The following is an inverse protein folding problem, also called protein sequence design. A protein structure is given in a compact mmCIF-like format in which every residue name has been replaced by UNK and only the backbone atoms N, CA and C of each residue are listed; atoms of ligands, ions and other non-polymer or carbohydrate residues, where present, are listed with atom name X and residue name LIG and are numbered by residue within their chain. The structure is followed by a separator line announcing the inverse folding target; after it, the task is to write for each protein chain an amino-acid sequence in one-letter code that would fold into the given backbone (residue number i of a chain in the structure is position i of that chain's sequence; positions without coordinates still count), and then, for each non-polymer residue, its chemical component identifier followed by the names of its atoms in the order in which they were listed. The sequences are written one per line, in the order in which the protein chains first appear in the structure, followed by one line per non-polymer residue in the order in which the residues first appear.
data_IF_234197397995
#
_entry.id   IF_234197397995
#
_cell.length_a   1.000
_cell.length_b   1.000
_cell.length_c   1.000
_cell.angle_alpha   90.00
_cell.angle_beta   90.00
_cell.angle_gamma   90.00
#
_symmetry.space_group_name_H-M   'P 1'
#
loop_
_entity.id
_entity.type
_entity.pdbx_description
1 polymer ?
#
# COMPACT_ATOMS: atom_id res chain seq x y z
N UNK A 1 14.77 -7.96 13.62
CA UNK A 1 15.30 -6.83 13.93
C UNK A 1 13.42 -6.04 14.14
N UNK A 2 12.88 -5.49 15.15
CA UNK A 2 11.67 -4.78 15.50
C UNK A 2 11.62 -3.78 14.73
N UNK A 3 10.81 -3.16 14.37
CA UNK A 3 10.44 -1.79 13.42
C UNK A 3 10.65 -0.83 14.14
N UNK A 4 10.77 -0.28 15.39
CA UNK A 4 11.44 0.69 16.34
C UNK A 4 12.82 0.72 16.18
N UNK A 5 13.96 -0.52 15.71
CA UNK A 5 14.89 -0.35 15.69
C UNK A 5 15.15 0.46 14.01
N UNK A 6 14.54 -0.04 13.17
CA UNK A 6 14.66 0.53 11.73
C UNK A 6 14.17 2.11 11.97
N UNK A 7 13.11 2.54 12.72
CA UNK A 7 12.48 3.91 12.61
C UNK A 7 13.61 5.15 13.53
N UNK A 8 14.75 4.52 14.83
CA UNK A 8 15.38 5.32 15.03
C UNK A 8 16.54 5.20 13.89
N UNK A 9 17.07 3.77 13.25
CA UNK A 9 17.94 4.03 12.42
C UNK A 9 18.01 5.14 11.59
N UNK A 10 16.90 5.09 10.74
CA UNK A 10 16.01 6.08 10.36
C UNK A 10 16.33 7.34 10.26
N UNK A 11 15.80 8.05 11.56
CA UNK A 11 15.62 9.17 12.44
C UNK A 11 17.11 9.47 12.38
N UNK A 12 18.15 8.49 13.02
CA UNK A 12 19.89 8.56 13.01
C UNK A 12 20.42 9.01 12.02
N UNK A 13 20.09 8.30 10.91
CA UNK A 13 20.83 8.69 9.68
C UNK A 13 19.91 10.14 9.00
N UNK A 14 19.51 11.06 9.18
CA UNK A 14 19.39 11.53 8.99
C UNK A 14 19.43 12.99 9.81
N UNK A 15 20.03 12.75 10.60
CA UNK A 15 20.56 13.64 11.65
C UNK A 15 19.70 13.77 12.87
N UNK A 16 18.55 13.87 12.74
CA UNK A 16 17.21 14.64 13.23
C UNK A 16 17.23 13.80 14.91
N UNK A 17 16.73 15.02 15.92
CA UNK A 17 16.27 14.43 17.47
C UNK A 17 14.55 13.50 17.69
N UNK A 18 14.60 12.97 18.17
CA UNK A 18 13.06 12.60 18.33
C UNK A 18 11.79 13.07 17.75
N UNK A 19 12.13 14.31 18.79
CA UNK A 19 11.46 15.53 18.64
C UNK A 19 11.23 16.14 17.03
N UNK A 20 12.11 16.62 16.38
CA UNK A 20 12.36 16.82 14.84
C UNK A 20 11.79 15.79 13.49
N UNK A 21 11.46 14.51 14.28
CA UNK A 21 11.04 13.18 13.34
C UNK A 21 9.84 13.60 13.76
N UNK A 22 8.92 13.28 14.88
CA UNK A 22 8.03 13.50 15.03
C UNK A 22 6.89 14.62 14.57
N UNK A 23 7.73 15.96 14.57
CA UNK A 23 7.52 17.18 14.28
C UNK A 23 7.23 16.92 12.28
N UNK A 24 8.14 16.26 11.78
CA UNK A 24 8.30 16.33 10.36
C UNK A 24 7.08 15.23 10.00
N UNK A 25 6.09 14.54 11.07
CA UNK A 25 5.49 13.33 10.51
C UNK A 25 4.13 13.74 11.61
N UNK A 26 3.79 15.32 11.77
CA UNK A 26 2.82 15.47 12.34
C UNK A 26 2.28 14.85 13.67
N UNK A 27 3.11 14.13 14.45
CA UNK A 27 2.46 13.31 15.71
C UNK A 27 3.19 14.11 17.17
N UNK A 28 3.08 13.13 18.20
CA UNK A 28 3.21 13.44 19.48
C UNK A 28 5.01 12.91 19.49
N UNK A 29 5.73 13.45 20.18
CA UNK A 29 7.40 13.51 20.59
C UNK A 29 6.93 11.77 21.36
N UNK A 30 5.86 11.27 21.97
CA UNK A 30 5.57 10.34 22.97
C UNK A 30 5.14 9.12 21.93
N UNK A 31 5.19 9.45 20.65
CA UNK A 31 4.55 7.99 19.96
C UNK A 31 5.96 7.85 19.08
N UNK A 32 7.09 8.80 18.62
CA UNK A 32 8.49 8.29 18.24
C UNK A 32 9.11 7.60 19.49
N UNK A 33 9.13 8.40 20.72
CA UNK A 33 9.60 7.37 22.13
C UNK A 33 9.26 6.67 22.28
N UNK A 34 8.04 6.27 22.18
CA UNK A 34 7.45 4.70 22.17
C UNK A 34 7.77 4.04 21.41
N UNK A 35 7.44 3.99 20.24
CA UNK A 35 7.78 3.27 18.80
C UNK A 35 9.47 3.10 18.90
N UNK A 36 10.62 3.83 19.38
CA UNK A 36 12.16 3.41 19.59
C UNK A 36 12.00 2.96 20.82
N UNK A 37 11.63 2.43 21.70
CA UNK A 37 11.52 1.80 23.35
C UNK A 37 10.99 0.41 23.07
N UNK A 38 10.11 0.11 21.85
CA UNK A 38 9.29 -0.65 21.73
C UNK A 38 8.23 -0.67 22.74
N UNK A 39 7.50 -0.10 22.85
CA UNK A 39 6.20 0.48 23.96
C UNK A 39 5.36 0.69 23.04
N UNK A 40 5.25 0.74 22.25
CA UNK A 40 3.92 1.20 20.92
C UNK A 40 4.73 0.70 19.43
N UNK A 41 3.24 0.38 18.54
CA UNK A 41 3.66 0.03 17.01
C UNK A 41 3.28 1.33 16.37
N UNK A 42 3.62 1.92 14.87
CA UNK A 42 2.95 2.39 14.16
C UNK A 42 2.42 2.07 13.18
N UNK A 43 0.91 2.87 13.01
CA UNK A 43 0.06 2.11 12.54
C UNK A 43 0.27 2.08 10.80
N UNK A 44 -0.52 1.50 9.88
CA UNK A 44 -0.18 1.26 8.75
C UNK A 44 -0.03 2.40 8.25
N UNK A 45 -0.87 3.40 8.19
CA UNK A 45 -0.64 4.85 7.59
C UNK A 45 0.74 5.53 8.17
N UNK A 46 0.83 5.28 9.49
CA UNK A 46 2.30 6.05 10.02
C UNK A 46 3.47 5.22 8.95
N UNK A 47 3.78 4.06 8.68
CA UNK A 47 4.49 3.54 8.14
C UNK A 47 4.27 3.86 6.60
N UNK A 48 3.12 4.03 6.10
CA UNK A 48 3.26 4.92 4.50
C UNK A 48 3.66 5.90 4.92
N UNK A 49 3.43 7.13 5.68
CA UNK A 49 3.91 8.53 5.96
C UNK A 49 5.46 8.24 5.95
N UNK A 50 6.21 7.58 6.77
CA UNK A 50 7.28 7.68 6.33
C UNK A 50 8.11 7.56 5.61
N UNK A 51 7.46 6.45 4.98
CA UNK A 51 7.87 5.92 3.46
C UNK A 51 7.81 7.20 2.25
N UNK A 52 6.75 7.61 2.61
CA UNK A 52 6.83 9.24 1.39
C UNK A 52 7.55 9.69 1.89
N UNK A 53 7.52 10.21 3.52
CA UNK A 53 8.52 11.41 3.87
C UNK A 53 9.85 11.46 4.01
N UNK A 54 10.77 10.15 3.79
CA UNK A 54 11.53 9.84 3.66
C UNK A 54 12.17 9.15 2.54
N UNK A 55 11.71 8.81 1.68
CA UNK A 55 11.56 8.35 0.05
C UNK A 55 12.34 7.29 0.36
N UNK A 56 11.79 6.31 0.55
CA UNK A 56 12.10 4.71 1.19
C UNK A 56 11.38 3.65 0.30
N UNK A 57 11.79 2.76 -0.22
CA UNK A 57 11.33 1.72 -0.73
C UNK A 57 9.92 1.47 0.16
N UNK A 58 8.83 0.75 -0.98
CA UNK A 58 7.73 0.40 -0.26
C UNK A 58 8.05 -0.43 0.60
N UNK A 59 8.36 -1.77 0.62
CA UNK A 59 9.21 -2.95 1.21
C UNK A 59 9.93 -2.44 2.71
N UNK A 60 10.26 -1.25 2.87
CA UNK A 60 11.54 -0.59 4.04
C UNK A 60 10.89 -1.46 5.29
N UNK A 61 9.58 -1.31 5.64
CA UNK A 61 8.96 -2.25 7.10
C UNK A 61 8.83 -3.72 6.91
N UNK A 62 8.89 -4.06 5.64
CA UNK A 62 9.10 -5.49 5.70
C UNK A 62 10.36 -6.13 5.97
N UNK A 63 10.06 -6.69 7.21
CA UNK A 63 11.44 -7.78 7.58
C UNK A 63 11.04 -9.43 7.49
N UNK A 64 11.89 -9.89 6.90
CA UNK A 64 11.81 -11.36 6.57
C UNK A 64 12.36 -12.09 8.27
N UNK A 65 11.94 -12.92 8.17
CA UNK A 65 12.50 -13.86 9.37
C UNK A 65 13.55 -14.19 9.12
N UNK A 66 14.57 -14.01 10.32
CA UNK A 66 15.93 -14.35 10.29
C UNK A 66 16.69 -15.60 10.03
N UNK A 67 15.10 -16.96 9.75
CA UNK A 67 15.95 -18.22 9.33
C UNK A 67 15.21 -18.63 7.93
N UNK A 68 16.11 -18.62 7.17
CA UNK A 68 15.89 -18.90 6.03
C UNK A 68 15.40 -20.80 5.19
N UNK A 69 14.10 -21.10 5.60
CA UNK A 69 13.88 -22.30 5.97
C UNK A 69 12.53 -22.61 5.23
N UNK A 70 11.86 -21.23 5.56
CA UNK A 70 10.28 -21.33 5.86
C UNK A 70 9.61 -19.98 5.03
N UNK A 71 10.06 -20.07 3.59
CA UNK A 71 9.08 -19.01 2.47
C UNK A 71 8.06 -19.08 2.27
N UNK A 72 7.22 -20.21 2.70
CA UNK A 72 6.02 -20.43 2.29
C UNK A 72 5.07 -19.70 3.44
N UNK A 73 5.43 -20.02 4.52
CA UNK A 73 4.75 -19.70 5.60
C UNK A 73 4.21 -18.25 5.79
N UNK A 74 4.89 -17.20 4.97
CA UNK A 74 4.65 -15.87 5.19
C UNK A 74 3.40 -15.25 3.78
N UNK A 75 3.61 -16.70 2.95
CA UNK A 75 2.43 -16.87 1.64
C UNK A 75 1.26 -16.95 2.68
N UNK A 76 1.24 -18.15 3.19
CA UNK A 76 0.25 -19.07 3.99
C UNK A 76 -0.53 -17.80 4.69
N UNK A 77 0.24 -17.29 5.47
CA UNK A 77 -0.32 -16.50 5.89
C UNK A 77 -1.25 -14.77 5.48
N UNK A 78 -0.54 -14.48 4.22
CA UNK A 78 -1.09 -13.32 3.69
C UNK A 78 -2.51 -14.25 2.78
N UNK A 79 -2.23 -15.50 2.18
CA UNK A 79 -3.30 -15.84 1.24
C UNK A 79 -4.05 -16.09 2.62
N UNK A 80 -4.08 -16.63 3.80
CA UNK A 80 -5.59 -17.11 4.54
C UNK A 80 -5.79 -16.05 4.83
N UNK A 81 -5.13 -14.68 4.92
CA UNK A 81 -5.78 -13.46 5.33
C UNK A 81 -6.80 -13.15 4.24
N UNK A 82 -6.19 -12.97 3.29
CA UNK A 82 -7.35 -12.84 1.93
C UNK A 82 -8.46 -13.21 1.85
N UNK A 83 -8.44 -14.74 1.70
CA UNK A 83 -9.62 -15.54 2.11
C UNK A 83 -10.67 -15.49 3.04
N UNK A 84 -10.03 -15.25 4.24
CA UNK A 84 -10.87 -14.82 5.38
C UNK A 84 -11.50 -13.07 5.59
N UNK A 85 -10.99 -12.39 4.62
CA UNK A 85 -11.29 -11.11 4.19
C UNK A 85 -12.87 -11.19 3.17
N UNK A 86 -12.63 -12.53 2.24
CA UNK A 86 -13.67 -13.00 1.06
C UNK A 86 -14.46 -13.02 2.04
N UNK A 87 -14.62 -14.34 3.47
CA UNK A 87 -16.08 -15.04 3.70
C UNK A 87 -16.34 -14.00 4.70
N UNK A 88 -15.84 -12.66 5.31
CA UNK A 88 -16.41 -11.43 6.08
C UNK A 88 -15.94 -10.26 5.89
N UNK A 89 -17.13 -9.62 5.62
CA UNK A 89 -16.80 -7.91 5.21
C UNK A 89 -16.33 -7.10 6.30
N UNK A 90 -17.37 -7.12 7.37
CA UNK A 90 -17.47 -6.54 8.42
C UNK A 90 -16.33 -6.53 8.73
N UNK A 91 -15.65 -7.55 10.02
CA UNK A 91 -14.57 -7.89 10.91
C UNK A 91 -13.26 -8.54 9.78
N UNK A 92 -11.85 -7.77 10.43
CA UNK A 92 -11.03 -8.44 9.67
C UNK A 92 -10.75 -9.78 10.49
N UNK A 93 -10.10 -10.33 9.74
CA UNK A 93 -10.08 -11.81 9.80
C UNK A 93 -9.09 -11.89 11.35
N UNK A 94 -9.61 -13.06 12.48
CA UNK A 94 -9.01 -13.26 13.65
C UNK A 94 -7.75 -13.83 13.46
N UNK A 95 -6.89 -14.37 14.73
CA UNK A 95 -5.90 -14.84 14.75
C UNK A 95 -6.00 -16.42 14.65
N UNK A 96 -7.26 -16.52 15.18
CA UNK A 96 -7.62 -17.82 15.44
C UNK A 96 -7.86 -18.54 13.85
N UNK A 97 -8.74 -17.57 13.06
CA UNK A 97 -9.17 -18.28 11.90
C UNK A 97 -7.74 -18.37 10.76
N UNK A 98 -6.89 -17.27 10.83
CA UNK A 98 -5.66 -17.08 10.48
C UNK A 98 -4.90 -18.39 10.57
N UNK A 99 -5.07 -18.96 12.18
CA UNK A 99 -4.08 -20.13 12.23
C UNK A 99 -5.28 -21.75 11.77
N UNK A 100 -6.72 -21.76 11.90
CA UNK A 100 -7.01 -22.62 11.02
C UNK A 100 -7.62 -22.51 9.67
N UNK A 101 -6.79 -21.32 9.01
CA UNK A 101 -6.97 -21.27 7.48
C UNK A 101 -5.33 -22.15 6.85
N UNK A 102 -4.40 -21.25 7.60
CA UNK A 102 -2.80 -21.65 7.14
C UNK A 102 -2.28 -22.77 7.81
N UNK A 103 -2.71 -23.10 8.98
CA UNK A 103 -2.23 -24.09 9.50
C UNK A 103 -1.03 -24.06 10.81
N UNK A 104 -1.04 -22.43 10.73
CA UNK A 104 0.40 -22.12 11.17
C UNK A 104 0.21 -21.04 12.38
N UNK A 105 0.77 -22.06 13.58
CA UNK A 105 0.39 -21.36 15.13
C UNK A 105 -0.08 -19.72 15.04
N UNK A 106 -0.74 -19.22 16.09
CA UNK A 106 -0.54 -17.81 16.03
C UNK A 106 0.59 -17.30 16.87
N UNK A 107 1.32 -18.06 17.76
CA UNK A 107 3.09 -17.31 18.14
C UNK A 107 3.15 -17.19 16.91
N UNK A 108 3.61 -17.85 15.96
CA UNK A 108 4.37 -17.68 14.74
C UNK A 108 4.16 -16.76 14.24
N UNK A 109 2.52 -16.93 13.98
CA UNK A 109 1.91 -15.76 12.96
C UNK A 109 2.65 -14.28 13.80
N UNK A 110 2.32 -14.10 15.03
CA UNK A 110 2.59 -12.84 15.91
C UNK A 110 4.22 -12.37 15.70
N UNK A 111 5.12 -13.60 15.19
CA UNK A 111 6.49 -13.34 14.68
C UNK A 111 6.54 -12.71 13.81
N UNK A 112 5.81 -13.06 13.03
CA UNK A 112 6.19 -12.60 11.21
C UNK A 112 5.00 -10.97 11.05
N UNK A 113 4.08 -11.23 11.85
CA UNK A 113 3.30 -9.70 11.94
C UNK A 113 2.87 -9.96 13.35
N UNK A 114 3.70 -8.54 14.30
CA UNK A 114 3.08 -8.69 15.34
C UNK A 114 2.07 -7.52 16.11
N UNK A 115 1.43 -6.87 14.77
CA UNK A 115 0.15 -6.26 14.84
C UNK A 115 -0.76 -6.18 13.60
N UNK A 116 -2.06 -6.26 13.55
CA UNK A 116 -2.79 -6.13 12.16
C UNK A 116 -2.14 -5.07 10.98
N UNK A 117 -1.46 -3.94 11.95
CA UNK A 117 -0.47 -2.84 10.61
C UNK A 117 -0.06 -3.46 10.00
N UNK A 118 0.66 -4.23 10.49
CA UNK A 118 2.16 -5.33 9.78
C UNK A 118 1.61 -6.00 8.62
N UNK A 119 -0.15 -6.88 8.79
CA UNK A 119 -0.78 -7.68 7.91
C UNK A 119 -1.28 -6.50 6.86
N UNK A 120 -1.91 -5.61 7.19
CA UNK A 120 -2.26 -4.18 6.35
C UNK A 120 -1.43 -4.16 5.77
N UNK A 121 -0.18 -3.62 6.09
CA UNK A 121 0.70 -3.12 5.18
C UNK A 121 1.51 -3.91 4.30
N UNK A 122 1.42 -5.56 4.81
CA UNK A 122 2.22 -6.44 3.75
C UNK A 122 1.02 -6.96 2.63
N UNK A 123 0.06 -6.92 2.95
CA UNK A 123 -0.87 -6.96 1.63
C UNK A 123 -1.44 -6.23 0.88
N UNK A 124 -1.59 -4.75 1.22
CA UNK A 124 -1.10 -3.39 0.31
C UNK A 124 0.25 -3.26 -0.44
N UNK A 125 1.35 -3.54 0.16
CA UNK A 125 2.94 -3.55 -0.40
C UNK A 125 2.45 -4.65 -1.63
N UNK A 126 2.50 -6.17 -1.18
CA UNK A 126 1.86 -7.13 -2.20
C UNK A 126 0.90 -7.03 -3.34
N UNK A 127 0.37 -6.09 -3.05
CA UNK A 127 -1.09 -6.20 -4.14
C UNK A 127 -0.86 -5.11 -4.81
N UNK A 128 0.50 -3.97 -4.73
CA UNK A 128 0.52 -3.11 -5.39
C UNK A 128 1.93 -3.19 -6.17
N UNK A 129 2.93 -4.08 -5.77
CA UNK A 129 4.00 -4.38 -5.55
C UNK A 129 4.54 -4.30 -7.18
N UNK A 130 3.98 -5.30 -8.06
CA UNK A 130 4.02 -5.23 -9.36
C UNK A 130 2.98 -4.54 -9.98
N UNK A 131 1.98 -3.85 -9.80
CA UNK A 131 1.87 -2.66 -10.54
C UNK A 131 2.32 -1.51 -10.54
N UNK A 132 2.96 -1.03 -9.15
CA UNK A 132 4.14 0.07 -9.35
C UNK A 132 5.40 -0.34 -10.45
N UNK A 133 5.91 -1.21 -9.69
CA UNK A 133 7.14 -1.60 -10.78
C UNK A 133 6.78 -1.25 -12.34
N UNK A 134 5.87 -1.55 -12.82
CA UNK A 134 5.11 -1.68 -14.04
C UNK A 134 4.93 -0.36 -14.65
N UNK A 135 4.16 0.45 -13.70
CA UNK A 135 3.89 2.01 -13.91
C UNK A 135 4.95 2.82 -14.04
N UNK A 136 5.90 2.63 -13.21
CA UNK A 136 7.29 3.12 -12.64
C UNK A 136 8.11 3.17 -14.11
N UNK A 137 8.48 1.95 -14.63
CA UNK A 137 8.89 1.87 -15.31
C UNK A 137 8.33 2.35 -16.74
N UNK A 138 7.20 2.25 -17.05
CA UNK A 138 6.39 3.11 -18.61
C UNK A 138 6.28 4.74 -17.94
N UNK A 139 6.09 5.23 -17.11
CA UNK A 139 6.57 6.28 -16.98
C UNK A 139 7.94 7.23 -16.98
N UNK A 140 9.06 6.37 -16.71
CA UNK A 140 10.50 6.43 -17.45
C UNK A 140 10.72 6.35 -18.90
N UNK A 141 9.91 6.09 -19.44
CA UNK A 141 9.71 5.83 -21.10
C UNK A 141 8.93 6.82 -21.68
N UNK A 142 7.21 6.96 -21.16
CA UNK A 142 6.49 7.33 -21.86
C UNK A 142 5.82 8.53 -21.07
N UNK A 143 5.89 10.25 -21.67
CA UNK A 143 5.35 11.21 -21.23
C UNK A 143 3.67 11.46 -20.80
N UNK A 144 3.22 10.04 -21.61
CA UNK A 144 1.78 10.47 -21.81
C UNK A 144 1.08 9.52 -20.22
N UNK A 145 0.80 10.21 -19.23
CA UNK A 145 -0.01 9.26 -18.51
C UNK A 145 -1.35 8.61 -18.57
N UNK A 146 -1.66 9.29 -19.22
CA UNK A 146 -3.21 8.51 -19.99
C UNK A 146 -2.95 7.33 -20.83
N UNK A 147 -1.90 7.15 -21.42
CA UNK A 147 -1.68 6.20 -22.23
C UNK A 147 -1.01 4.78 -20.92
N UNK A 148 -0.64 5.02 -20.03
CA UNK A 148 0.57 4.56 -18.88
C UNK A 148 -0.79 3.90 -18.37
N UNK A 149 -2.07 4.59 -18.23
CA UNK A 149 -2.99 4.41 -16.88
C UNK A 149 -3.58 3.22 -17.80
N UNK A 150 -4.35 3.69 -19.10
CA UNK A 150 -5.18 2.84 -19.77
C UNK A 150 -4.29 1.50 -20.37
N UNK A 151 -2.90 1.59 -21.04
CA UNK A 151 -2.44 0.15 -21.34
C UNK A 151 -1.77 -0.29 -20.55
N UNK A 152 -1.16 -0.24 -19.44
CA UNK A 152 -0.11 -0.56 -18.74
C UNK A 152 -0.20 -0.59 -17.41
N UNK A 153 -1.45 0.73 -16.40
CA UNK A 153 -2.17 0.34 -15.23
C UNK A 153 -3.07 -0.78 -15.58
N UNK A 154 -4.21 -0.18 -16.35
CA UNK A 154 -5.61 -1.00 -16.48
C UNK A 154 -5.56 -2.30 -16.39
N UNK A 155 -4.60 -3.05 -17.31
CA UNK A 155 -4.65 -4.56 -17.27
C UNK A 155 -3.81 -5.21 -15.95
N UNK A 156 -2.91 -4.98 -15.30
CA UNK A 156 -2.62 -5.13 -13.88
C UNK A 156 -3.44 -5.24 -13.02
N UNK A 157 -4.54 -4.41 -13.07
CA UNK A 157 -5.03 -3.98 -12.05
C UNK A 157 -6.59 -4.77 -12.31
N UNK A 158 -6.73 -5.43 -13.49
CA UNK A 158 -8.05 -5.91 -13.80
C UNK A 158 -7.04 -7.19 -13.51
N UNK A 159 -5.95 -7.91 -13.47
CA UNK A 159 -5.53 -8.95 -13.33
C UNK A 159 -5.71 -9.29 -11.46
N UNK A 160 -5.59 -8.54 -10.79
CA UNK A 160 -5.77 -9.00 -9.60
C UNK A 160 -7.10 -8.23 -8.79
N UNK A 161 -8.06 -8.34 -10.07
CA UNK A 161 -9.47 -7.32 -9.78
C UNK A 161 -10.19 -7.98 -8.27
N UNK A 162 -10.12 -9.42 -7.80
CA UNK A 162 -10.47 -9.95 -6.44
C UNK A 162 -9.70 -9.52 -5.33
N UNK A 163 -8.25 -9.15 -5.08
CA UNK A 163 -7.82 -8.68 -4.14
C UNK A 163 -8.47 -7.12 -3.79
N UNK A 164 -8.21 -6.81 -5.20
CA UNK A 164 -8.70 -5.21 -5.17
C UNK A 164 -9.85 -4.72 -4.69
N UNK A 165 -10.95 -5.10 -4.78
CA UNK A 165 -12.29 -5.51 -4.66
C UNK A 165 -12.22 -6.09 -2.75
N UNK A 166 -11.27 -6.67 -2.25
CA UNK A 166 -11.51 -6.25 -0.94
C UNK A 166 -11.02 -5.72 -0.07
N UNK A 167 -9.82 -4.91 -0.59
CA UNK A 167 -9.04 -3.45 -0.38
C UNK A 167 -9.95 -1.95 -0.68
N UNK A 168 -11.00 -2.13 -2.06
CA UNK A 168 -12.12 -1.37 -2.36
C UNK A 168 -13.10 -1.45 -0.93
N UNK A 169 -13.57 -2.76 -0.56
CA UNK A 169 -14.87 -2.74 0.03
C UNK A 169 -14.91 -3.15 1.62
N UNK A 170 -14.06 -3.37 1.80
CA UNK A 170 -13.49 -4.16 3.60
C UNK A 170 -13.44 -2.49 4.50
N UNK A 171 -14.61 -2.11 5.67
CA UNK A 171 -14.04 -0.78 6.56
C UNK A 171 -13.16 -0.35 6.87
N UNK A 172 -12.69 -1.24 7.59
CA UNK A 172 -11.02 -1.61 8.30
C UNK A 172 -9.66 -1.59 7.27
N UNK A 173 -9.77 -1.47 5.76
CA UNK A 173 -8.82 -1.41 5.51
C UNK A 173 -8.65 -0.19 4.13
N UNK A 174 -10.06 -0.24 3.70
CA UNK A 174 -10.49 0.75 2.45
C UNK A 174 -9.78 2.17 2.49
N UNK A 175 -9.95 2.85 4.14
CA UNK A 175 -9.14 4.13 3.90
C UNK A 175 -7.63 4.07 3.82
N UNK A 176 -7.32 3.25 4.67
CA UNK A 176 -5.88 3.19 4.51
C UNK A 176 -5.18 2.91 2.91
N UNK A 177 -5.95 2.00 2.16
CA UNK A 177 -5.77 1.67 0.63
C UNK A 177 -5.89 2.46 -0.02
N UNK A 178 -7.28 3.42 0.13
CA UNK A 178 -7.07 4.98 -0.71
C UNK A 178 -6.17 5.80 -0.46
N UNK A 179 -5.91 6.27 0.54
CA UNK A 179 -4.92 7.53 1.16
C UNK A 179 -3.41 6.53 0.51
N UNK A 180 -3.20 5.55 0.79
CA UNK A 180 -2.15 4.97 0.17
C UNK A 180 -1.65 4.65 -1.15
N UNK A 181 -2.75 4.96 -2.29
CA UNK A 181 -2.44 4.83 -3.66
C UNK A 181 -2.31 5.78 -3.67
N UNK A 182 -2.91 7.20 -3.46
CA UNK A 182 -3.35 8.43 -3.78
C UNK A 182 -2.10 8.82 -3.35
N UNK A 183 -1.24 8.75 -2.00
CA UNK A 183 -0.31 9.56 -2.16
C UNK A 183 1.13 8.75 -2.91
N UNK A 184 1.07 7.55 -2.88
CA UNK A 184 2.14 6.89 -3.74
C UNK A 184 2.31 7.28 -5.13
N UNK A 185 1.17 7.31 -5.76
CA UNK A 185 0.98 7.47 -7.34
C UNK A 185 1.21 9.29 -7.26
N UNK A 186 0.37 9.91 -6.43
CA UNK A 186 1.17 11.30 -6.75
C UNK A 186 2.45 11.37 -6.61
N UNK A 187 3.52 10.61 -5.51
CA UNK A 187 5.02 11.01 -5.20
C UNK A 187 5.43 10.14 -6.86
N UNK A 188 4.98 9.56 -7.38
CA UNK A 188 5.39 8.45 -7.96
C UNK A 188 5.69 9.34 -9.59
N UNK A 189 3.98 9.67 -9.81
CA UNK A 189 3.76 10.19 -11.51
C UNK A 189 4.58 11.81 -11.26
N UNK A 190 4.91 12.49 -9.96
CA UNK A 190 5.81 13.81 -9.75
C UNK A 190 6.59 13.72 -10.05
N UNK A 191 7.62 12.51 -9.74
CA UNK A 191 8.94 12.26 -9.55
C UNK A 191 9.57 11.64 -11.21
N UNK A 192 8.60 11.38 -11.88
CA UNK A 192 8.97 11.10 -13.25
C UNK A 192 8.08 12.14 -14.33
N UNK A 193 7.23 12.65 -14.61
CA UNK A 193 6.70 13.68 -14.79
C UNK A 193 6.95 15.19 -14.68
N UNK A 194 7.87 15.88 -14.98
CA UNK A 194 8.28 17.42 -14.60
C UNK A 194 7.63 18.39 -15.21
N UNK A 195 6.69 18.04 -16.02
CA UNK A 195 5.04 18.75 -16.67
C UNK A 195 3.78 19.01 -14.58
N UNK A 196 3.92 17.92 -14.59
CA UNK A 196 2.89 17.36 -13.59
C UNK A 196 3.76 17.78 -12.03
N UNK A 197 4.79 17.51 -12.00
CA UNK A 197 5.35 18.30 -10.87
C UNK A 197 5.15 20.14 -10.69
N UNK A 198 5.34 20.57 -11.59
CA UNK A 198 5.10 21.99 -11.86
C UNK A 198 3.48 22.56 -11.77
N UNK A 199 2.85 21.90 -11.19
CA UNK A 199 1.55 21.95 -11.26
C UNK A 199 0.78 20.82 -10.21
N UNK A 200 1.07 21.26 -9.02
CA UNK A 200 0.70 19.96 -7.62
C UNK A 200 -0.67 20.05 -7.93
N UNK A 201 -1.29 21.16 -7.92
CA UNK A 201 -2.99 21.05 -7.46
C UNK A 201 -3.68 20.29 -9.05
N UNK A 202 -2.81 20.83 -9.95
CA UNK A 202 -3.86 20.00 -10.92
C UNK A 202 -3.08 18.14 -11.10
N UNK A 203 -2.08 18.31 -10.93
CA UNK A 203 -1.58 16.38 -10.58
C UNK A 203 -2.51 15.80 -9.68
N UNK A 204 -2.73 16.42 -8.24
CA UNK A 204 -3.61 15.86 -7.10
C UNK A 204 -5.17 16.06 -7.35
N UNK A 205 -5.61 16.78 -8.70
CA UNK A 205 -7.06 16.57 -9.24
C UNK A 205 -7.19 15.04 -10.40
N UNK A 206 -6.12 15.04 -10.88
CA UNK A 206 -5.75 13.75 -11.60
C UNK A 206 -5.85 12.71 -11.10
N UNK A 207 -5.00 12.94 -9.47
CA UNK A 207 -4.37 11.16 -9.16
C UNK A 207 -6.41 11.03 -8.19
N UNK A 208 -6.84 12.03 -7.72
CA UNK A 208 -8.52 12.05 -7.03
C UNK A 208 -9.30 11.07 -7.79
N UNK A 209 -8.85 11.77 -9.70
CA UNK A 209 -10.31 11.54 -10.43
C UNK A 209 -9.91 9.77 -10.96
N UNK A 210 -8.40 9.79 -11.25
CA UNK A 210 -8.39 8.58 -11.58
C UNK A 210 -8.58 7.44 -10.60
N UNK A 211 -8.00 7.52 -9.24
CA UNK A 211 -8.79 7.06 -8.10
C UNK A 211 -9.56 6.89 -8.22
N UNK A 212 -10.97 7.59 -8.01
CA UNK A 212 -12.13 7.25 -8.52
C UNK A 212 -12.91 6.39 -9.17
N UNK A 213 -11.81 6.23 -11.02
CA UNK A 213 -12.11 5.56 -11.56
C UNK A 213 -11.93 4.29 -11.26
N UNK A 214 -10.36 3.53 -10.64
CA UNK A 214 -10.24 2.70 -10.43
C UNK A 214 -11.17 2.24 -9.19
N UNK A 215 -11.33 2.84 -7.96
CA UNK A 215 -12.65 2.64 -6.78
C UNK A 215 -13.72 2.01 -7.27
N UNK A 216 -14.38 3.11 -8.58
CA UNK A 216 -15.79 2.54 -8.74
C UNK A 216 -15.58 1.40 -9.68
N UNK A 217 -14.25 0.89 -10.27
CA UNK A 217 -14.03 0.11 -11.04
C UNK A 217 -14.34 -1.36 -10.21
N UNK A 218 -13.30 -1.44 -9.06
CA UNK A 218 -12.59 -2.77 -8.23
C UNK A 218 -13.69 -3.04 -7.49
N UNK A 219 -14.71 -1.50 -6.73
CA UNK A 219 -15.34 -2.20 -6.09
C UNK A 219 -16.98 -2.95 -6.28
N UNK A 220 -17.01 -3.15 -7.43
CA UNK A 220 -18.02 -4.10 -8.16
C UNK A 220 -17.81 -5.39 -7.61
N UNK A 221 -18.74 -6.89 -7.24
CA UNK A 221 -18.63 -7.97 -7.01
C UNK A 221 -18.06 -8.62 -8.44
N UNK A 222 -18.43 -8.18 -9.71
CA UNK A 222 -17.89 -8.53 -11.08
C UNK A 222 -17.17 -7.29 -11.84
N UNK A 223 -16.69 -7.17 -11.81
CA UNK A 223 -15.61 -5.60 -12.25
C UNK A 223 -15.88 -6.22 -13.70
N UNK A 224 -16.80 -4.88 -14.64
CA UNK A 224 -16.74 -4.28 -15.93
C UNK A 224 -15.56 -5.02 -16.93
N UNK A 225 -15.44 -5.50 -18.03
CA UNK A 225 -14.29 -6.16 -18.78
C UNK A 225 -13.07 -5.19 -19.31
N UNK A 226 -11.86 -5.42 -18.85
CA UNK A 226 -10.82 -5.10 -19.06
C UNK A 226 -11.05 -3.42 -20.10
N UNK A 227 -11.23 -4.81 -21.30
CA UNK A 227 -11.32 -3.97 -22.51
C UNK A 227 -12.80 -2.37 -22.59
N UNK A 228 -14.12 -2.81 -21.79
CA UNK A 228 -14.86 -1.94 -21.42
C UNK A 228 -14.54 -0.51 -21.16
N UNK A 229 -13.85 -0.81 -19.92
CA UNK A 229 -13.09 0.05 -18.94
C UNK A 229 -12.16 0.45 -19.71
N UNK A 230 -10.90 0.08 -20.68
CA UNK A 230 -10.28 0.88 -21.55
C UNK A 230 -11.00 1.85 -22.51
N UNK A 231 -11.77 1.29 -23.28
CA UNK A 231 -12.93 1.87 -24.40
C UNK A 231 -13.42 3.21 -23.41
N UNK A 232 -14.21 3.06 -22.48
CA UNK A 232 -14.55 4.04 -21.16
C UNK A 232 -13.26 5.04 -20.99
N UNK A 233 -12.79 4.89 -20.49
CA UNK A 233 -11.23 5.60 -19.81
C UNK A 233 -10.56 6.43 -21.54
N UNK A 234 -11.02 6.17 -22.34
CA UNK A 234 -10.04 6.62 -23.67
C UNK A 234 -10.67 7.61 -24.00
N UNK A 235 -12.65 7.43 -24.09
CA UNK A 235 -13.73 8.13 -24.30
C UNK A 235 -13.26 9.74 -23.19
N UNK A 236 -13.64 9.38 -22.07
CA UNK A 236 -13.44 10.29 -20.70
C UNK A 236 -12.11 11.35 -20.86
N UNK A 237 -10.97 10.58 -20.88
CA UNK A 237 -9.85 11.00 -20.99
C UNK A 237 -9.45 11.65 -22.29
N UNK A 238 -9.87 11.25 -23.01
CA UNK A 238 -9.54 12.04 -24.21
C UNK A 238 -10.03 13.50 -24.53
N UNK A 239 -11.05 13.83 -23.59
CA UNK A 239 -11.65 15.39 -23.65
C UNK A 239 -11.09 16.16 -22.34
N UNK A 240 -9.85 15.90 -21.81
CA UNK A 240 -9.09 16.33 -20.83
C UNK A 240 -7.65 16.82 -21.55
#
# INVERSE_FOLDING_TARGET
MEIGNKIKALRKKHGLTQQQFAEKLYISFQSVSNWERHKGHPTTEMMLLIIEKFDLPLDFFIIPPTNSCEDNDEELILLSFLANMHSNREDKPSLKQLEKTSGIAIQKIKKYYPSYDDLFYAVINRIDKDVKIKVETSLSTNDNLTSVFINDMAPMLYEKKEELHLLYTRPYIRNIWITFIKSKYLSLITRYNPKLAADILTTEYLIEMLTSFISVWMSQPDPEPLVDFQNRMKKYLSNL
#
